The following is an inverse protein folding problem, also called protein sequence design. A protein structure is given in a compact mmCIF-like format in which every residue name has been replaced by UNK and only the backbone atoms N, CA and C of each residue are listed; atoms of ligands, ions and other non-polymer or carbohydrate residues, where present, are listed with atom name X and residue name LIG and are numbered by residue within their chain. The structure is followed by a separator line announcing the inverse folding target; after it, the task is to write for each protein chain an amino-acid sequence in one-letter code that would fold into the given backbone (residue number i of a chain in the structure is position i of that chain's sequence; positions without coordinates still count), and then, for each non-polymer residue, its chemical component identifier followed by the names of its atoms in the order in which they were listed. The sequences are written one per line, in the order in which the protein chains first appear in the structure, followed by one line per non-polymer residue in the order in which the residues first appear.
data_IF_664431197732
#
_entry.id   IF_664431197732
#
_cell.length_a   1.000
_cell.length_b   1.000
_cell.length_c   1.000
_cell.angle_alpha   90.00
_cell.angle_beta   90.00
_cell.angle_gamma   90.00
#
_symmetry.space_group_name_H-M   'P 1'
#
loop_
_entity.id
_entity.type
_entity.pdbx_description
1 polymer ?
#
# COMPACT_ATOMS: atom_id res chain seq x y z
N UNK A 1 5.96 -16.79 -3.57
CA UNK A 1 5.88 -15.27 -2.97
C UNK A 1 6.44 -13.92 -3.31
N UNK A 2 5.79 -12.95 -3.38
CA UNK A 2 6.24 -11.41 -3.71
C UNK A 2 6.68 -10.92 -2.15
N UNK A 3 7.65 -10.44 -2.34
CA UNK A 3 8.20 -9.36 -0.86
C UNK A 3 7.27 -7.78 -1.99
N UNK A 4 7.25 -7.35 -0.82
CA UNK A 4 6.62 -5.75 -0.94
C UNK A 4 7.42 -4.58 0.14
N UNK A 5 8.54 -4.07 -0.39
CA UNK A 5 9.28 -2.80 0.61
C UNK A 5 7.77 -1.56 0.87
N UNK A 6 7.91 -1.49 2.22
CA UNK A 6 6.71 -0.39 2.55
C UNK A 6 8.06 1.02 2.78
N UNK A 7 7.81 1.85 2.13
CA UNK A 7 8.51 3.64 1.82
C UNK A 7 7.59 4.12 2.63
N UNK A 8 8.08 4.68 3.93
CA UNK A 8 7.61 5.65 4.22
C UNK A 8 8.59 7.07 4.95
N UNK A 9 7.94 8.20 5.39
CA UNK A 9 8.88 9.36 5.81
C UNK A 9 9.70 9.58 4.74
N UNK A 10 10.74 10.24 5.15
CA UNK A 10 11.71 10.60 4.00
C UNK A 10 11.86 10.17 3.05
N UNK A 11 11.86 8.56 2.78
CA UNK A 11 11.70 7.91 1.05
C UNK A 11 10.56 7.88 0.03
N UNK A 12 9.67 8.82 0.67
CA UNK A 12 8.59 8.70 0.14
C UNK A 12 8.78 10.21 -0.05
N UNK A 13 9.09 11.20 0.48
CA UNK A 13 9.16 12.87 0.65
C UNK A 13 10.14 12.51 -1.12
N UNK A 14 11.48 11.99 -0.71
CA UNK A 14 12.56 11.61 -1.78
C UNK A 14 11.70 11.67 -2.51
N UNK A 15 11.10 10.55 -2.83
CA UNK A 15 10.84 10.08 -4.17
C UNK A 15 9.53 10.94 -4.99
N UNK A 16 8.64 11.78 -3.85
CA UNK A 16 7.75 12.64 -4.76
C UNK A 16 8.54 14.17 -4.80
N UNK A 17 9.91 14.49 -4.62
CA UNK A 17 10.54 15.51 -5.27
C UNK A 17 11.36 15.40 -5.64
N UNK A 18 11.91 14.72 -6.63
CA UNK A 18 12.83 13.89 -7.32
C UNK A 18 13.20 14.16 -8.42
N UNK A 19 11.79 15.34 -9.27
CA UNK A 19 11.62 15.62 -10.39
C UNK A 19 12.27 16.99 -10.45
N UNK A 20 12.83 17.72 -9.57
CA UNK A 20 13.44 18.93 -9.73
C UNK A 20 14.57 18.64 -8.49
N UNK A 21 15.04 17.28 -8.06
CA UNK A 21 15.92 17.25 -7.25
C UNK A 21 17.10 16.41 -7.57
N UNK A 22 18.14 16.31 -7.92
CA UNK A 22 19.11 15.63 -8.68
C UNK A 22 19.24 14.26 -7.34
N UNK A 23 19.79 14.70 -6.51
CA UNK A 23 20.20 14.28 -5.24
C UNK A 23 19.21 13.51 -4.55
N UNK A 24 17.50 13.92 -4.44
CA UNK A 24 16.80 12.99 -4.29
C UNK A 24 16.62 11.62 -5.47
N UNK A 25 16.52 12.03 -6.43
CA UNK A 25 16.52 11.40 -7.76
C UNK A 25 17.59 10.05 -7.73
N UNK A 26 18.88 10.09 -7.14
CA UNK A 26 19.83 9.18 -7.11
C UNK A 26 19.40 8.41 -5.80
N UNK A 27 19.11 8.87 -4.33
CA UNK A 27 18.76 8.30 -3.45
C UNK A 27 17.76 7.35 -4.06
N UNK A 28 16.67 7.58 -4.54
CA UNK A 28 15.49 7.34 -4.69
C UNK A 28 15.99 5.51 -5.45
N UNK A 29 16.62 6.02 -6.67
CA UNK A 29 16.86 5.20 -7.75
C UNK A 29 17.72 3.89 -7.29
N UNK A 30 18.89 4.31 -6.50
CA UNK A 30 19.68 3.53 -5.47
C UNK A 30 19.37 2.59 -4.82
N UNK A 31 18.15 3.25 -3.61
CA UNK A 31 17.38 2.06 -2.83
C UNK A 31 15.96 1.21 -3.74
N UNK A 32 16.00 1.91 -4.97
CA UNK A 32 14.90 0.72 -5.96
C UNK A 32 15.72 -0.08 -6.03
N UNK A 33 16.50 -0.31 -6.75
CA UNK A 33 17.95 -0.61 -7.59
C UNK A 33 17.97 -2.19 -6.40
N UNK A 34 18.34 -1.53 -4.80
CA UNK A 34 18.71 -2.53 -3.66
C UNK A 34 17.18 -3.50 -3.35
N UNK A 35 16.73 -2.81 -3.38
CA UNK A 35 15.39 -3.59 -3.18
C UNK A 35 14.77 -4.63 -4.16
N UNK A 36 15.39 -4.41 -5.75
CA UNK A 36 14.97 -4.95 -6.88
C UNK A 36 16.05 -6.49 -6.65
N UNK A 37 17.35 -6.04 -6.49
CA UNK A 37 18.45 -6.72 -5.95
C UNK A 37 18.00 -7.94 -5.17
N UNK A 38 17.55 -7.30 -4.00
CA UNK A 38 17.04 -8.13 -2.51
C UNK A 38 15.95 -8.98 -3.19
N UNK A 39 15.65 -9.10 -4.23
CA UNK A 39 14.14 -10.14 -4.60
C UNK A 39 13.12 -9.44 -4.06
N UNK A 40 12.82 -8.21 -3.98
CA UNK A 40 11.63 -7.57 -3.36
C UNK A 40 10.92 -6.92 -5.23
N UNK A 41 9.46 -7.42 -5.30
CA UNK A 41 9.07 -7.27 -6.87
C UNK A 41 7.95 -6.30 -6.52
N UNK A 42 7.65 -5.56 -5.45
CA UNK A 42 6.54 -4.50 -5.10
C UNK A 42 7.20 -3.50 -4.07
N UNK A 43 6.56 -1.92 -4.39
CA UNK A 43 7.05 -1.20 -3.79
C UNK A 43 5.42 -0.65 -2.83
N UNK A 44 4.91 -0.60 -1.59
CA UNK A 44 4.25 0.42 -1.37
C UNK A 44 4.82 1.60 -0.88
N UNK A 45 4.11 2.70 -1.86
CA UNK A 45 4.29 4.09 -1.36
C UNK A 45 3.10 4.24 -0.09
N UNK A 46 3.61 4.89 0.92
CA UNK A 46 2.44 4.88 1.99
C UNK A 46 2.59 6.85 2.48
N UNK A 47 2.36 7.85 1.26
CA UNK A 47 2.25 8.84 1.54
C UNK A 47 1.34 9.52 2.67
N UNK A 48 1.09 9.04 3.48
CA UNK A 48 0.50 9.45 4.90
C UNK A 48 1.17 10.13 6.09
N UNK A 49 0.71 11.17 6.75
CA UNK A 49 1.35 12.23 7.96
C UNK A 49 1.54 10.96 9.13
N UNK A 50 0.79 9.61 9.61
CA UNK A 50 1.01 8.81 10.49
C UNK A 50 2.55 8.25 9.89
N UNK A 51 2.69 7.93 8.47
CA UNK A 51 3.87 7.23 8.27
C UNK A 51 5.14 8.34 7.77
N UNK A 52 4.45 9.55 8.39
CA UNK A 52 6.28 10.58 8.61
C UNK A 52 6.14 11.11 7.19
N UNK A 53 4.87 11.25 6.49
CA UNK A 53 5.25 12.05 5.29
C UNK A 53 5.03 13.31 5.66
N UNK A 54 5.50 14.23 4.32
CA UNK A 54 4.78 15.63 4.43
C UNK A 54 3.75 15.80 3.42
N UNK A 55 2.39 15.56 3.60
CA UNK A 55 1.19 15.79 3.24
C UNK A 55 0.96 16.97 2.46
N UNK A 56 1.85 18.00 2.79
CA UNK A 56 1.03 19.65 1.97
C UNK A 56 1.58 19.49 0.52
N UNK A 57 2.62 18.70 0.41
CA UNK A 57 2.93 18.37 -0.91
C UNK A 57 2.68 17.53 -1.77
N UNK A 58 1.49 17.02 -1.45
CA UNK A 58 0.83 15.79 -2.38
C UNK A 58 -0.02 16.27 -3.77
N UNK A 59 -0.23 17.17 -3.88
CA UNK A 59 -1.27 17.65 -4.64
C UNK A 59 -0.44 18.43 -5.56
N UNK A 60 1.02 18.85 -5.29
CA UNK A 60 2.11 19.59 -6.30
C UNK A 60 1.98 18.40 -7.90
N UNK A 61 1.56 19.26 -8.49
CA UNK A 61 1.98 18.28 -9.95
C UNK A 61 3.76 17.67 -10.19
N UNK A 62 4.50 18.66 -9.47
CA UNK A 62 5.72 17.87 -9.24
C UNK A 62 5.87 16.55 -8.63
N UNK A 63 5.17 16.48 -7.51
CA UNK A 63 5.39 15.42 -7.05
C UNK A 63 4.03 14.24 -7.81
N UNK A 64 3.45 14.48 -8.39
CA UNK A 64 2.73 13.37 -9.63
C UNK A 64 4.12 13.33 -10.56
N UNK A 65 4.97 14.06 -11.27
CA UNK A 65 5.63 13.90 -12.12
C UNK A 65 7.31 13.46 -12.13
N UNK A 66 7.32 13.23 -10.57
CA UNK A 66 8.22 12.14 -9.89
C UNK A 66 7.75 10.95 -9.30
N UNK A 67 6.60 10.91 -8.82
CA UNK A 67 5.98 9.59 -8.89
C UNK A 67 6.28 8.93 -10.33
N UNK A 68 5.26 9.28 -11.48
CA UNK A 68 5.05 8.91 -12.39
C UNK A 68 6.55 8.16 -13.27
N UNK A 69 7.46 9.49 -12.90
CA UNK A 69 8.74 9.34 -13.84
C UNK A 69 9.40 7.74 -12.88
N UNK A 70 9.36 7.86 -11.89
CA UNK A 70 10.15 6.77 -10.99
C UNK A 70 9.53 5.57 -11.11
N UNK A 71 8.09 5.38 -11.23
CA UNK A 71 7.51 4.38 -11.84
C UNK A 71 7.99 3.73 -13.38
N UNK A 72 7.74 4.46 -13.79
CA UNK A 72 8.32 4.13 -15.32
C UNK A 72 10.09 3.62 -15.39
N UNK A 73 11.09 4.27 -14.62
CA UNK A 73 12.28 4.16 -14.68
C UNK A 73 12.61 2.61 -13.86
N UNK A 74 11.25 2.17 -12.99
CA UNK A 74 11.72 0.80 -12.88
C UNK A 74 10.60 -0.10 -13.32
N UNK A 75 10.31 -0.49 -14.16
CA UNK A 75 9.66 -1.57 -14.89
C UNK A 75 9.15 -2.88 -14.12
N UNK A 76 10.70 -3.28 -13.42
CA UNK A 76 10.67 -4.83 -12.82
C UNK A 76 9.61 -4.76 -11.39
N UNK A 77 9.47 -3.40 -10.92
CA UNK A 77 8.81 -3.31 -9.45
C UNK A 77 7.62 -2.76 -10.03
N UNK A 78 6.35 -3.23 -9.12
CA UNK A 78 5.05 -3.01 -8.90
C UNK A 78 5.19 -2.12 -7.61
N UNK A 79 4.83 -0.52 -8.29
CA UNK A 79 4.19 0.38 -7.45
C UNK A 79 2.72 0.31 -7.13
N UNK A 80 2.66 0.10 -5.54
CA UNK A 80 1.49 0.03 -4.75
C UNK A 80 1.01 1.54 -4.22
N UNK A 81 0.45 2.50 -4.74
CA UNK A 81 0.03 3.43 -3.83
C UNK A 81 -1.03 3.36 -3.05
N UNK A 82 -0.89 3.68 -1.46
CA UNK A 82 -1.90 3.53 -0.37
C UNK A 82 -3.08 5.31 -0.95
N UNK A 83 -4.19 4.78 -1.32
CA UNK A 83 -5.28 5.59 -1.38
C UNK A 83 -6.52 5.81 0.01
N UNK A 84 -6.26 6.67 0.49
CA UNK A 84 -7.38 6.88 1.18
C UNK A 84 -7.84 8.75 1.34
N UNK A 85 -8.76 9.25 2.22
CA UNK A 85 -9.04 10.75 2.20
C UNK A 85 -7.47 11.84 2.38
N UNK A 86 -6.43 11.20 3.16
CA UNK A 86 -5.79 12.05 2.94
C UNK A 86 -4.57 12.33 1.87
N UNK A 87 -4.61 11.04 0.86
CA UNK A 87 -3.81 10.67 0.01
C UNK A 87 -4.65 11.33 -1.09
N UNK A 88 -5.72 11.92 -1.24
CA UNK A 88 -6.31 12.28 -2.18
C UNK A 88 -6.40 13.44 -3.22
N UNK A 89 -5.29 14.15 -2.64
CA UNK A 89 -4.77 14.95 -3.89
C UNK A 89 -3.89 14.57 -4.45
N UNK A 90 -2.81 13.47 -3.96
CA UNK A 90 -1.87 12.68 -4.82
C UNK A 90 -2.72 11.44 -5.91
N UNK A 91 -3.64 11.05 -5.41
CA UNK A 91 -4.18 10.14 -6.31
C UNK A 91 -4.92 10.74 -7.27
N UNK A 92 -5.58 11.34 -6.95
CA UNK A 92 -7.15 12.43 -7.75
C UNK A 92 -5.96 13.29 -8.85
N UNK A 93 -5.02 14.00 -8.89
CA UNK A 93 -4.14 14.10 -9.71
C UNK A 93 -3.86 12.99 -10.67
N UNK A 94 -3.65 12.22 -10.65
CA UNK A 94 -3.10 10.67 -10.87
C UNK A 94 -4.35 10.41 -11.92
N UNK A 95 -5.38 10.38 -11.59
CA UNK A 95 -6.85 10.21 -12.29
C UNK A 95 -6.97 11.27 -12.86
N UNK A 96 -7.04 12.43 -12.79
CA UNK A 96 -7.70 13.73 -13.83
C UNK A 96 -6.68 14.10 -14.72
N UNK A 97 -6.01 13.71 -15.30
CA UNK A 97 -5.27 14.25 -16.23
C UNK A 97 -5.62 12.71 -17.58
N UNK A 98 -5.85 11.89 -16.99
CA UNK A 98 -6.47 11.13 -18.63
C UNK A 98 -7.24 11.32 -18.64
N UNK A 99 -8.47 11.79 -17.95
CA UNK A 99 -9.88 12.51 -18.64
C UNK A 99 -9.75 13.79 -19.46
N UNK A 100 -8.77 14.60 -19.47
CA UNK A 100 -7.66 16.07 -20.33
C UNK A 100 -7.46 14.84 -21.58
N UNK A 101 -6.38 14.23 -21.78
CA UNK A 101 -5.81 13.78 -22.73
C UNK A 101 -6.55 12.84 -23.89
N UNK A 102 -7.24 12.40 -23.76
CA UNK A 102 -8.56 11.50 -24.58
C UNK A 102 -9.54 12.81 -25.18
N UNK A 103 -9.41 13.60 -25.52
CA UNK A 103 -10.65 15.17 -26.00
C UNK A 103 -9.83 15.47 -26.86
N UNK A 104 -8.33 15.17 -26.77
CA UNK A 104 -6.95 15.79 -28.24
C UNK A 104 -6.63 15.09 -29.13
N UNK A 105 -7.28 13.80 -28.99
CA UNK A 105 -6.36 12.60 -30.35
C UNK A 105 -5.26 12.08 -29.75
N UNK A 106 -5.09 12.25 -29.01
CA UNK A 106 -3.37 11.95 -28.34
C UNK A 106 -3.94 10.54 -27.68
N UNK A 107 -3.30 9.42 -27.79
CA UNK A 107 -3.58 8.14 -27.40
C UNK A 107 -3.30 8.38 -25.86
N UNK A 108 -3.97 7.56 -25.20
CA UNK A 108 -4.64 7.80 -23.67
C UNK A 108 -2.88 7.77 -23.26
N UNK A 109 -2.61 8.52 -22.46
CA UNK A 109 -1.55 8.49 -21.40
C UNK A 109 -2.23 7.24 -20.39
N UNK A 110 -2.31 5.96 -20.67
CA UNK A 110 -2.53 5.01 -19.40
C UNK A 110 -1.73 5.38 -17.71
N UNK A 111 -1.85 5.21 -16.88
CA UNK A 111 -1.12 4.99 -16.03
C UNK A 111 -0.27 3.93 -16.58
N UNK A 112 1.14 3.83 -16.06
CA UNK A 112 1.99 2.55 -15.91
C UNK A 112 1.49 1.65 -15.78
N UNK A 113 1.70 0.51 -16.07
CA UNK A 113 1.15 -0.61 -15.75
C UNK A 113 1.55 -1.72 -14.52
N UNK A 114 2.86 -1.33 -13.80
CA UNK A 114 2.95 -1.43 -12.78
C UNK A 114 2.96 -0.82 -11.82
N UNK A 115 1.93 0.21 -11.40
CA UNK A 115 1.15 0.91 -11.10
C UNK A 115 -0.10 0.83 -10.33
N UNK A 116 -0.38 0.31 -9.17
CA UNK A 116 -1.41 0.04 -8.46
C UNK A 116 -1.86 0.69 -7.50
N UNK A 117 -3.11 0.27 -6.90
CA UNK A 117 -3.28 1.12 -6.09
C UNK A 117 -3.88 0.13 -4.62
N UNK A 118 -3.74 0.85 -3.48
CA UNK A 118 -4.40 -0.07 -2.09
C UNK A 118 -5.41 0.98 -1.11
N UNK A 119 -6.38 0.54 -1.50
CA UNK A 119 -7.53 0.95 -0.68
C UNK A 119 -7.26 0.90 1.37
N UNK A 120 -6.34 2.33 1.86
CA UNK A 120 -6.48 1.89 3.16
C UNK A 120 -7.38 2.86 3.77
N UNK A 121 -8.78 2.67 4.26
CA UNK A 121 -9.63 4.01 4.94
C UNK A 121 -8.84 3.97 6.36
N UNK A 122 -7.96 3.09 7.00
CA UNK A 122 -7.65 3.56 8.23
C UNK A 122 -6.56 4.07 8.56
N UNK A 123 -6.02 4.41 7.18
CA UNK A 123 -4.57 5.52 6.97
C UNK A 123 -3.56 5.07 7.74
N UNK A 124 -2.96 3.97 7.89
CA UNK A 124 -2.38 2.94 9.34
C UNK A 124 -2.39 2.87 10.25
N UNK A 125 -3.73 4.07 10.81
CA UNK A 125 -3.69 3.46 12.36
C UNK A 125 -4.47 2.40 12.74
N UNK A 126 -5.00 1.12 11.96
CA UNK A 126 -5.25 -0.12 12.27
C UNK A 126 -6.81 -0.17 12.28
N UNK A 127 -7.37 1.32 12.20
CA UNK A 127 -8.97 0.74 12.59
C UNK A 127 -9.45 0.12 11.16
N UNK A 128 -10.24 -0.98 11.83
CA UNK A 128 -11.35 -1.67 11.07
C UNK A 128 -12.06 -0.71 10.04
N UNK A 129 -11.83 -1.04 8.65
CA UNK A 129 -13.02 -0.80 7.45
C UNK A 129 -14.42 -1.18 8.03
N UNK A 130 -15.27 0.27 7.96
CA UNK A 130 -16.63 -0.50 8.05
C UNK A 130 -17.52 -0.76 6.69
N UNK A 131 -16.65 -0.47 5.54
CA UNK A 131 -17.03 -0.21 3.70
C UNK A 131 -15.46 -0.76 3.42
N UNK A 132 -15.90 -1.66 2.28
CA UNK A 132 -14.83 -1.41 1.29
C UNK A 132 -15.81 -0.14 0.09
N UNK A 133 -14.69 0.57 -0.05
CA UNK A 133 -15.06 1.75 -0.75
C UNK A 133 -14.80 0.98 -2.71
N UNK A 134 -15.84 1.73 -3.55
CA UNK A 134 -15.76 1.16 -4.86
C UNK A 134 -14.24 1.51 -6.04
N UNK A 135 -14.05 0.43 -6.30
CA UNK A 135 -12.66 0.69 -7.33
C UNK A 135 -13.41 0.95 -8.49
N UNK A 136 -13.95 1.60 -8.50
CA UNK A 136 -14.74 1.66 -10.42
C UNK A 136 -14.06 2.70 -10.57
N UNK A 137 -13.00 3.91 -10.31
CA UNK A 137 -12.18 4.87 -11.12
C UNK A 137 -11.36 4.03 -11.30
N UNK A 138 -10.60 3.50 -10.55
CA UNK A 138 -8.94 2.67 -11.31
C UNK A 138 -9.80 1.87 -12.44
N UNK A 139 -10.51 1.11 -12.34
CA UNK A 139 -11.09 -0.19 -13.13
C UNK A 139 -11.44 0.71 -14.41
N UNK A 140 -12.01 2.14 -14.45
CA UNK A 140 -11.77 2.74 -15.84
C UNK A 140 -10.72 3.19 -16.78
N UNK A 141 -9.59 3.25 -15.68
CA UNK A 141 -7.92 3.27 -16.12
C UNK A 141 -7.49 1.65 -16.90
N UNK A 142 -8.39 1.04 -16.48
CA UNK A 142 -7.92 -0.58 -17.39
C UNK A 142 -7.28 -1.39 -16.08
N UNK A 143 -7.35 -0.58 -14.95
CA UNK A 143 -6.49 -1.17 -13.32
C UNK A 143 -7.59 -2.21 -12.89
N UNK A 144 -7.33 -3.65 -13.51
CA UNK A 144 -7.98 -4.52 -13.02
C UNK A 144 -7.64 -5.42 -11.89
N UNK A 145 -6.67 -4.78 -10.85
CA UNK A 145 -6.31 -5.39 -9.79
C UNK A 145 -6.16 -4.18 -8.97
N UNK A 146 -6.66 -4.62 -7.13
CA UNK A 146 -6.41 -3.27 -6.10
C UNK A 146 -6.49 -4.02 -5.05
N UNK A 147 -6.04 -3.57 -4.53
CA UNK A 147 -5.85 -3.65 -2.68
C UNK A 147 -6.73 -3.39 -1.40
N UNK A 148 -6.79 -3.73 -0.84
CA UNK A 148 -7.23 -3.01 0.19
C UNK A 148 -6.72 -3.76 1.56
N UNK A 149 -7.15 -2.84 2.21
CA UNK A 149 -6.33 -2.79 3.56
C UNK A 149 -7.61 -2.14 4.72
N UNK A 150 -7.29 -1.89 6.21
CA UNK A 150 -8.07 -1.32 7.24
C UNK A 150 -8.49 -2.70 8.27
N UNK A 151 -7.56 -2.83 8.92
CA UNK A 151 -7.40 -3.25 10.65
C UNK A 151 -8.10 -4.57 10.51
N UNK A 152 -7.73 -5.64 9.35
CA UNK A 152 -7.90 -7.00 9.05
C UNK A 152 -7.21 -7.60 9.73
N UNK A 153 -7.86 -8.68 10.66
CA UNK A 153 -6.80 -9.73 11.75
C UNK A 153 -8.00 -11.13 12.02
N UNK A 154 -7.09 -12.28 12.16
CA UNK A 154 -7.49 -13.38 12.52
C UNK A 154 -9.41 -13.24 12.48
N UNK A 155 -9.97 -12.74 13.56
CA UNK A 155 -11.39 -12.63 13.95
C UNK A 155 -11.95 -11.39 12.17
N UNK A 156 -11.30 -10.82 11.99
CA UNK A 156 -12.47 -10.05 10.50
C UNK A 156 -12.09 -10.47 9.58
N UNK A 157 -11.35 -11.32 9.34
CA UNK A 157 -10.45 -11.56 7.47
C UNK A 157 -11.43 -11.87 6.94
N UNK A 158 -12.26 -13.15 7.11
CA UNK A 158 -12.94 -13.11 6.29
C UNK A 158 -13.96 -12.64 5.85
N UNK A 159 -14.74 -11.77 6.62
CA UNK A 159 -15.95 -11.13 6.46
C UNK A 159 -15.27 -9.62 5.35
N UNK A 160 -14.21 -9.17 5.94
CA UNK A 160 -12.94 -8.27 5.06
C UNK A 160 -13.19 -8.59 3.62
N UNK A 161 -12.48 -9.69 3.37
CA UNK A 161 -11.84 -10.20 2.20
C UNK A 161 -13.49 -10.40 1.13
N UNK A 162 -14.64 -10.77 1.77
CA UNK A 162 -15.61 -10.79 1.22
C UNK A 162 -16.08 -9.49 0.52
N UNK A 163 -15.90 -8.77 1.72
CA UNK A 163 -16.30 -7.21 1.02
C UNK A 163 -15.30 -6.68 0.51
N UNK A 164 -14.25 -6.97 0.33
CA UNK A 164 -13.76 -6.43 -0.75
C UNK A 164 -13.54 -7.21 -1.86
N UNK A 165 -13.80 -8.25 -2.08
CA UNK A 165 -13.92 -9.05 -3.31
C UNK A 165 -15.35 -8.69 -4.30
N UNK A 166 -16.52 -8.46 -3.16
CA UNK A 166 -17.87 -7.91 -4.10
C UNK A 166 -17.27 -6.20 -4.00
N UNK A 167 -16.43 -5.28 -3.60
CA UNK A 167 -16.41 -4.28 -4.09
C UNK A 167 -15.70 -4.44 -5.11
N UNK A 168 -14.67 -5.14 -5.73
CA UNK A 168 -13.98 -5.16 -6.60
C UNK A 168 -15.03 -6.08 -7.40
N UNK A 169 -15.61 -6.68 -7.60
CA UNK A 169 -16.29 -7.23 -8.65
C UNK A 169 -17.57 -6.30 -9.07
N UNK A 170 -18.16 -5.27 -7.99
CA UNK A 170 -18.98 -4.28 -8.57
C UNK A 170 -18.40 -3.36 -9.32
N UNK A 171 -17.10 -3.02 -9.28
CA UNK A 171 -16.53 -2.11 -9.75
C UNK A 171 -15.72 -2.54 -11.07
N UNK A 172 -16.04 -3.82 -11.43
CA UNK A 172 -15.62 -4.43 -12.81
C UNK A 172 -14.07 -4.97 -12.70
N UNK A 173 -13.53 -4.53 -11.31
CA UNK A 173 -12.41 -5.79 -11.20
C UNK A 173 -12.26 -7.00 -11.54
N UNK A 174 -10.99 -7.40 -11.83
CA UNK A 174 -10.78 -9.01 -11.99
C UNK A 174 -10.21 -9.36 -10.57
N UNK A 175 -9.60 -9.05 -10.06
CA UNK A 175 -8.59 -9.62 -9.04
C UNK A 175 -8.77 -8.73 -7.90
N UNK A 176 -8.66 -8.72 -6.91
CA UNK A 176 -8.21 -7.80 -5.49
C UNK A 176 -7.13 -8.88 -4.43
N UNK A 177 -6.71 -8.35 -4.12
CA UNK A 177 -6.34 -8.55 -2.55
C UNK A 177 -6.48 -8.11 -1.32
N UNK A 178 -5.76 -8.26 -0.35
CA UNK A 178 -5.75 -7.80 1.21
C UNK A 178 -4.25 -7.16 1.53
N UNK A 179 -4.50 -6.43 2.50
CA UNK A 179 -3.19 -6.25 3.39
C UNK A 179 -3.52 -6.07 4.47
N UNK A 180 -2.57 -6.72 5.19
CA UNK A 180 -2.51 -6.85 7.02
C UNK A 180 -1.35 -6.63 7.74
N UNK A 181 -1.42 -5.55 8.80
CA UNK A 181 -0.14 -5.20 8.67
C UNK A 181 -0.41 -5.18 10.69
N UNK A 182 -1.17 -4.05 11.26
CA UNK A 182 -1.36 -3.70 12.59
C UNK A 182 -1.47 -5.35 13.28
N UNK A 183 -3.03 -5.81 12.39
CA UNK A 183 -4.01 -6.79 13.03
C UNK A 183 -3.40 -8.46 13.11
N UNK A 184 -2.00 -8.29 12.43
CA UNK A 184 -1.34 -9.46 12.36
C UNK A 184 0.11 -9.58 13.55
N UNK A 185 -0.42 -8.30 14.36
CA UNK A 185 0.71 -7.98 15.48
C UNK A 185 0.62 -8.57 16.72
N UNK A 186 1.48 -8.31 17.28
CA UNK A 186 1.56 -8.80 18.91
C UNK A 186 2.26 -8.09 19.86
N UNK A 187 1.84 -7.60 20.72
CA UNK A 187 2.98 -6.82 22.24
C UNK A 187 3.64 -8.06 23.06
N UNK A 188 4.43 -8.29 22.80
CA UNK A 188 5.34 -9.90 24.16
C UNK A 188 6.65 -8.66 24.83
N UNK A 189 6.35 -9.32 25.98
CA UNK A 189 7.18 -8.96 26.53
C UNK A 189 8.96 -9.28 26.15
N UNK A 190 9.97 -9.07 26.31
CA UNK A 190 11.08 -9.47 25.99
C UNK A 190 11.51 -10.56 26.79
N UNK A 191 11.88 -11.78 26.29
CA UNK A 191 12.44 -12.94 27.09
C UNK A 191 13.79 -12.90 27.76
N UNK A 192 13.70 -12.76 28.96
CA UNK A 192 15.39 -12.76 29.93
C UNK A 192 14.99 -11.75 30.89
N UNK A 193 14.11 -10.57 30.82
CA UNK A 193 14.00 -9.48 31.99
C UNK A 193 13.54 -10.18 33.64
N UNK A 194 14.81 -11.16 33.94
CA UNK A 194 14.67 -11.29 35.60
C UNK A 194 14.89 -10.34 36.27
N UNK A 195 14.14 -9.45 36.15
CA UNK A 195 14.50 -7.93 37.22
C UNK A 195 13.18 -7.94 37.71
N UNK A 196 13.15 -8.53 39.14
CA UNK A 196 12.21 -7.80 40.37
C UNK A 196 12.67 -6.92 40.89
N UNK A 197 11.93 -5.90 39.78
CA UNK A 197 11.91 -4.61 40.37
C UNK A 197 11.06 -3.57 40.18
N UNK A 198 10.17 -3.66 41.22
CA UNK A 198 9.18 -2.26 41.59
C UNK A 198 9.32 -1.07 40.94
N UNK A 199 9.02 -1.20 39.58
CA UNK A 199 9.00 0.32 39.12
C UNK A 199 9.07 0.95 37.51
N UNK A 200 10.68 -0.10 36.88
CA UNK A 200 10.36 -0.21 35.35
C UNK A 200 9.63 -0.80 34.21
N UNK A 201 8.87 0.26 33.80
CA UNK A 201 8.10 -0.27 32.92
C UNK A 201 8.74 -1.06 32.03
N UNK A 202 8.64 -2.34 31.67
CA UNK A 202 8.43 -3.04 31.05
C UNK A 202 8.20 -2.74 29.76
N UNK A 203 9.12 -2.59 28.77
CA UNK A 203 8.77 -1.84 27.67
C UNK A 203 8.32 -3.41 26.45
N UNK A 204 7.45 -3.53 26.18
CA UNK A 204 6.38 -4.46 25.72
C UNK A 204 6.70 -3.75 23.89
N UNK A 205 7.93 -5.62 23.26
CA UNK A 205 7.83 -5.27 22.02
C UNK A 205 6.74 -5.69 20.93
N UNK A 206 6.66 -4.58 20.20
CA UNK A 206 5.51 -4.38 19.14
C UNK A 206 6.12 -5.79 17.77
N UNK A 207 5.49 -6.92 17.87
CA UNK A 207 6.37 -7.92 17.20
C UNK A 207 4.90 -8.57 16.07
N UNK A 208 5.40 -9.00 14.72
CA UNK A 208 4.98 -9.65 13.33
C UNK A 208 4.69 -10.94 14.02
N UNK A 209 3.36 -11.21 14.04
CA UNK A 209 2.97 -12.38 14.90
C UNK A 209 2.46 -13.43 13.44
N UNK A 210 3.28 -14.04 13.61
CA UNK A 210 3.47 -15.52 12.42
C UNK A 210 2.21 -16.40 12.94
N UNK A 211 1.77 -16.64 14.28
CA UNK A 211 0.19 -17.37 14.41
C UNK A 211 -0.83 -16.67 13.82
N UNK A 212 -0.81 -15.44 13.99
CA UNK A 212 -1.90 -14.74 13.29
C UNK A 212 -2.41 -14.64 11.82
N UNK A 213 -0.77 -14.31 11.42
CA UNK A 213 -0.66 -14.68 9.80
C UNK A 213 -1.62 -16.19 9.71
N UNK A 214 -0.96 -17.10 9.77
CA UNK A 214 -1.62 -18.67 9.81
C UNK A 214 -3.26 -18.44 9.79
N UNK A 215 -4.04 -17.97 11.37
CA UNK A 215 -4.76 -18.18 11.55
C UNK A 215 -5.70 -17.35 10.67
N UNK A 216 -5.00 -16.28 9.93
CA UNK A 216 -6.05 -15.63 8.50
C UNK A 216 -5.91 -16.30 7.39
N UNK A 217 -5.04 -16.71 7.08
CA UNK A 217 -4.63 -17.99 5.84
C UNK A 217 -5.65 -19.15 5.89
N UNK A 218 -5.62 -19.89 6.87
CA UNK A 218 -6.44 -20.70 7.00
C UNK A 218 -7.56 -20.38 7.23
N UNK A 219 -8.45 -19.44 8.00
CA UNK A 219 -9.63 -18.99 7.76
C UNK A 219 -10.17 -18.78 6.00
N UNK A 220 -8.90 -17.91 5.60
CA UNK A 220 -9.62 -17.67 4.32
C UNK A 220 -9.77 -18.67 3.22
N UNK A 221 -9.07 -19.84 3.11
CA UNK A 221 -9.46 -21.18 2.61
C UNK A 221 -10.29 -22.03 3.18
N UNK A 222 -10.68 -21.65 4.27
CA UNK A 222 -12.05 -22.61 4.89
C UNK A 222 -13.24 -21.87 3.98
N UNK A 223 -12.86 -20.36 3.97
CA UNK A 223 -13.98 -19.87 3.65
C UNK A 223 -14.01 -19.84 1.96
N UNK A 224 -12.80 -20.78 0.94
CA UNK A 224 -12.65 -20.67 -0.50
C UNK A 224 -12.91 -19.19 -0.61
N UNK A 225 -11.67 -18.43 -0.16
CA UNK A 225 -11.59 -17.56 -0.23
C UNK A 225 -9.98 -17.04 -1.24
N UNK A 226 -9.26 -18.16 -0.68
CA UNK A 226 -8.43 -18.20 -1.36
C UNK A 226 -7.73 -19.55 -1.55
N UNK A 227 -6.90 -20.10 -2.62
CA UNK A 227 -6.57 -21.10 -2.36
C UNK A 227 -4.80 -21.56 -1.70
N UNK A 228 -5.07 -22.80 -0.74
CA UNK A 228 -3.44 -23.09 -0.04
C UNK A 228 -2.64 -23.36 -1.61
N UNK A 229 -1.75 -22.81 -1.81
CA UNK A 229 -0.63 -22.94 -2.29
C UNK A 229 0.06 -24.15 -2.57
N UNK A 230 -0.09 -25.04 -3.58
CA UNK A 230 0.60 -26.60 -3.47
C UNK A 230 2.27 -26.00 -2.54
#
# INVERSE_FOLDING_TARGET
MRLAAHLCGTHVDDLLTSHGDDSARRAVDGLLQRLALQGFGRVQVNPTAVNGVDVSRLGEASARRSLLRTVNAHPALEFIVQRNGETEALWGTLLAEEEEEVDEGRSSSSLPENLVFLHDESKGTGKEAATMCSASQFVRTGRRVVGYAGGIRPGNVVRLATLAKEACARSGGERCWIDMESGVRSRRRPEGGEGEGEGDGVVEEDVFDLAKCYDCIDALCEAGLVERGA
#
